data_IF_524472630519
#
_entry.id   IF_524472630519
#
_cell.length_a   1.000
_cell.length_b   1.000
_cell.length_c   1.000
_cell.angle_alpha   90.00
_cell.angle_beta   90.00
_cell.angle_gamma   90.00
#
_symmetry.space_group_name_H-M   'P 1'
#
loop_
_entity.id
_entity.type
_entity.pdbx_description
1 polymer ?
#
# COMPACT_ATOMS: atom_id res chain seq x y z
N UNK A 1 9.50 -28.32 30.78
CA UNK A 1 10.28 -26.63 31.20
C UNK A 1 10.78 -26.58 29.97
N UNK A 2 9.66 -25.39 29.10
CA UNK A 2 9.99 -24.74 28.00
C UNK A 2 11.13 -23.67 27.92
N UNK A 3 12.16 -23.81 27.42
CA UNK A 3 13.22 -22.86 27.29
C UNK A 3 12.79 -21.99 26.33
N UNK A 4 12.05 -20.86 26.32
CA UNK A 4 12.25 -19.95 25.50
C UNK A 4 13.50 -19.74 24.65
N UNK A 5 13.88 -19.75 24.14
CA UNK A 5 14.57 -19.40 22.65
C UNK A 5 14.74 -17.80 23.10
N UNK A 6 15.03 -17.28 23.30
CA UNK A 6 14.71 -15.87 23.16
C UNK A 6 16.45 -15.01 22.12
N UNK A 7 15.91 -14.98 20.37
CA UNK A 7 16.80 -14.76 20.06
C UNK A 7 17.49 -13.49 20.31
N UNK A 8 18.68 -13.19 20.09
CA UNK A 8 19.38 -11.76 20.45
C UNK A 8 18.75 -10.67 19.95
N UNK A 9 18.40 -9.57 20.44
CA UNK A 9 17.73 -8.57 19.30
C UNK A 9 19.16 -7.67 19.37
N UNK A 10 19.27 -7.37 18.06
CA UNK A 10 20.13 -6.50 17.45
C UNK A 10 20.15 -4.97 17.92
N UNK A 11 21.21 -4.18 18.25
CA UNK A 11 20.55 -2.69 18.44
C UNK A 11 20.11 -1.87 17.42
N UNK A 12 20.43 -2.41 15.62
CA UNK A 12 19.93 -1.71 14.68
C UNK A 12 18.04 -1.69 14.84
N UNK A 13 17.81 -3.39 15.34
CA UNK A 13 16.65 -3.49 15.33
C UNK A 13 15.51 -3.16 16.66
N UNK A 14 16.22 -2.28 17.88
CA UNK A 14 15.69 -1.41 18.66
C UNK A 14 15.32 0.00 18.03
N UNK A 15 16.47 0.29 17.29
CA UNK A 15 16.15 1.11 16.67
C UNK A 15 15.61 1.71 15.59
N UNK A 16 15.28 0.55 14.85
CA UNK A 16 14.94 0.28 13.63
C UNK A 16 13.01 0.58 14.29
N UNK A 17 12.63 -0.06 15.27
CA UNK A 17 11.11 0.10 15.35
C UNK A 17 10.90 1.70 17.12
N UNK A 18 12.17 1.90 17.28
CA UNK A 18 11.50 2.99 17.69
C UNK A 18 11.59 4.17 17.01
N UNK A 19 12.45 3.87 15.52
CA UNK A 19 12.30 5.17 14.83
C UNK A 19 10.49 5.04 13.99
N UNK A 20 10.31 3.63 14.15
CA UNK A 20 8.92 3.53 13.15
C UNK A 20 7.65 4.20 14.50
N UNK A 21 8.03 3.62 15.41
CA UNK A 21 6.86 4.22 17.03
C UNK A 21 6.91 5.86 16.71
N UNK A 22 7.96 6.46 16.45
CA UNK A 22 8.47 7.90 16.34
C UNK A 22 7.08 8.33 15.08
N UNK A 23 7.63 7.45 14.05
CA UNK A 23 6.81 7.84 12.82
C UNK A 23 5.20 7.94 13.04
N UNK A 24 5.06 6.81 13.68
CA UNK A 24 3.22 6.90 14.41
C UNK A 24 3.04 7.99 15.18
N UNK A 25 3.82 8.28 16.04
CA UNK A 25 3.25 9.28 16.82
C UNK A 25 3.48 10.15 16.25
N UNK A 26 4.07 11.15 15.30
CA UNK A 26 3.80 12.37 14.66
C UNK A 26 2.79 12.24 13.78
N UNK A 27 2.67 11.15 12.77
CA UNK A 27 1.71 10.88 11.96
C UNK A 27 0.26 10.76 12.19
N UNK A 28 0.22 10.01 13.41
CA UNK A 28 -1.67 9.77 13.97
C UNK A 28 -1.94 10.27 15.37
N UNK A 29 -0.54 10.88 15.99
CA UNK A 29 -0.83 11.63 17.22
C UNK A 29 -0.91 10.72 18.33
N UNK A 30 -0.45 9.78 18.27
CA UNK A 30 0.12 8.78 19.23
C UNK A 30 0.66 8.93 20.27
N UNK A 31 -0.04 9.26 21.40
CA UNK A 31 1.08 9.76 22.84
C UNK A 31 2.51 9.14 23.08
N UNK A 32 3.28 9.72 23.83
CA UNK A 32 4.56 9.27 23.85
C UNK A 32 5.64 9.55 23.11
N UNK A 33 5.80 10.69 22.49
CA UNK A 33 6.42 10.70 21.78
C UNK A 33 8.03 10.99 22.17
N UNK A 34 8.18 11.96 23.28
CA UNK A 34 8.90 12.09 24.01
C UNK A 34 9.78 11.07 24.87
N UNK A 35 8.90 9.89 25.17
CA UNK A 35 9.78 8.90 25.34
C UNK A 35 10.55 8.33 24.32
N UNK A 36 9.81 7.92 23.43
CA UNK A 36 10.53 7.81 22.11
C UNK A 36 11.78 8.45 21.89
N UNK A 37 11.50 9.66 21.73
CA UNK A 37 13.15 10.47 21.60
C UNK A 37 14.08 10.63 22.53
N UNK A 38 13.36 10.56 23.94
CA UNK A 38 14.45 10.20 24.54
C UNK A 38 15.22 8.87 24.65
N UNK A 39 14.23 7.57 23.84
CA UNK A 39 14.72 6.00 24.14
C UNK A 39 15.59 6.55 22.57
N UNK A 40 15.65 6.91 21.65
CA UNK A 40 16.67 6.89 20.60
C UNK A 40 17.77 7.82 20.80
N UNK A 41 17.46 9.05 22.04
CA UNK A 41 18.62 9.28 22.07
C UNK A 41 19.68 9.21 23.50
N UNK A 42 19.64 7.87 23.92
CA UNK A 42 20.45 7.23 24.94
C UNK A 42 20.65 6.11 24.33
N UNK A 43 20.81 6.01 22.67
CA UNK A 43 21.35 5.11 21.60
C UNK A 43 22.08 5.94 20.77
N UNK A 44 22.20 7.14 21.03
CA UNK A 44 23.00 7.82 19.84
C UNK A 44 22.38 8.37 18.83
N UNK A 45 21.28 8.22 18.75
CA UNK A 45 20.14 8.68 17.58
C UNK A 45 19.73 9.81 17.91
N UNK A 46 20.18 11.05 16.95
CA UNK A 46 19.35 12.04 16.93
C UNK A 46 17.85 11.55 16.31
N UNK A 47 17.07 12.11 17.35
CA UNK A 47 15.38 11.94 16.56
C UNK A 47 15.15 12.92 15.42
N UNK A 48 15.59 14.29 15.52
CA UNK A 48 15.35 15.64 14.22
C UNK A 48 16.17 15.01 12.73
N UNK A 49 17.16 14.42 13.22
CA UNK A 49 17.74 14.03 11.75
C UNK A 49 17.23 12.59 11.25
N UNK A 50 16.56 12.45 11.78
CA UNK A 50 15.32 10.82 10.81
C UNK A 50 14.72 11.41 10.20
N UNK A 51 14.87 11.14 8.76
CA UNK A 51 13.95 11.38 7.83
C UNK A 51 12.58 10.38 8.06
N UNK A 52 11.48 11.53 7.90
CA UNK A 52 10.23 11.11 8.10
C UNK A 52 8.98 11.47 6.81
N UNK A 53 9.21 9.67 6.07
CA UNK A 53 8.54 10.25 4.88
C UNK A 53 7.05 10.46 5.02
N UNK A 54 6.45 11.51 4.39
CA UNK A 54 5.03 12.04 4.78
C UNK A 54 4.29 10.85 3.94
N UNK A 55 3.19 10.14 4.45
CA UNK A 55 1.85 9.58 4.40
C UNK A 55 1.31 9.83 3.67
N UNK A 56 1.49 9.67 2.09
CA UNK A 56 0.60 10.03 1.15
C UNK A 56 -1.11 9.19 0.78
N UNK A 57 -1.32 9.96 0.86
CA UNK A 57 -3.01 9.14 0.89
C UNK A 57 -3.24 8.06 -0.58
N UNK A 58 -3.15 6.40 -0.20
CA UNK A 58 -3.09 6.15 -1.21
C UNK A 58 -4.77 6.22 -1.91
N UNK A 59 -4.62 6.48 -3.13
CA UNK A 59 -5.88 6.81 -3.95
C UNK A 59 -6.55 5.19 -4.17
N UNK A 60 -5.99 3.87 -3.63
CA UNK A 60 -6.45 3.15 -3.44
C UNK A 60 -5.95 1.94 -2.31
N UNK A 61 -6.90 1.20 -1.78
CA UNK A 61 -6.54 0.50 -0.49
C UNK A 61 -5.85 -0.52 -1.32
N UNK A 62 -5.15 -1.75 -0.45
CA UNK A 62 -4.72 -2.69 -0.89
C UNK A 62 -5.72 -3.81 -1.43
N UNK A 63 -5.94 -4.25 -3.08
CA UNK A 63 -6.53 -4.70 -3.81
C UNK A 63 -8.24 -4.27 -3.84
N UNK A 64 -8.47 -2.70 -3.38
CA UNK A 64 -9.63 -2.44 -3.88
C UNK A 64 -9.74 -2.27 -5.47
N UNK A 65 -8.48 -1.76 -6.04
CA UNK A 65 -8.65 -1.64 -7.61
C UNK A 65 -8.86 -2.92 -8.25
N UNK A 66 -8.13 -4.06 -7.68
CA UNK A 66 -8.37 -5.15 -8.28
C UNK A 66 -10.12 -6.06 -8.38
N UNK A 67 -10.71 -5.36 -6.89
CA UNK A 67 -12.36 -5.75 -6.62
C UNK A 67 -12.80 -4.71 -7.46
N UNK A 68 -12.77 -3.88 -7.57
CA UNK A 68 -13.27 -2.76 -8.91
C UNK A 68 -13.10 -3.36 -10.15
N UNK A 69 -12.53 -3.52 -10.63
CA UNK A 69 -11.98 -3.77 -11.73
C UNK A 69 -12.71 -5.38 -12.20
N UNK A 70 -12.80 -6.63 -11.12
CA UNK A 70 -13.46 -7.70 -10.97
C UNK A 70 -14.98 -7.36 -11.15
N UNK A 71 -15.43 -6.58 -10.26
CA UNK A 71 -16.73 -5.82 -10.55
C UNK A 71 -17.65 -5.93 -11.96
N UNK A 72 -16.21 -4.88 -12.69
CA UNK A 72 -16.73 -4.38 -14.05
C UNK A 72 -16.56 -5.10 -14.95
N UNK A 73 -15.82 -6.22 -14.70
CA UNK A 73 -15.58 -7.36 -15.65
C UNK A 73 -16.68 -8.36 -15.71
N UNK A 74 -17.81 -8.38 -14.72
CA UNK A 74 -18.77 -9.13 -14.29
C UNK A 74 -19.64 -8.55 -14.80
N UNK A 75 -19.55 -7.72 -15.35
CA UNK A 75 -20.46 -7.26 -15.95
C UNK A 75 -20.73 -7.20 -17.84
N UNK A 76 -19.30 -7.85 -18.30
CA UNK A 76 -19.47 -8.65 -19.59
C UNK A 76 -17.49 -7.94 -19.68
N UNK A 77 -17.00 -8.48 -20.92
CA UNK A 77 -16.08 -8.25 -21.56
C UNK A 77 -15.97 -6.67 -21.91
N UNK A 78 -15.18 -5.99 -21.37
CA UNK A 78 -14.51 -4.38 -21.59
C UNK A 78 -13.17 -4.44 -22.21
N UNK A 79 -12.91 -3.22 -22.66
CA UNK A 79 -11.45 -2.55 -22.88
C UNK A 79 -11.03 -2.25 -21.93
N UNK A 80 -9.63 -1.98 -22.19
CA UNK A 80 -8.83 -1.29 -20.96
C UNK A 80 -9.17 0.13 -20.54
N UNK A 81 -9.95 1.29 -21.75
CA UNK A 81 -10.22 2.07 -22.12
C UNK A 81 -11.83 2.16 -21.26
N UNK A 82 -12.45 1.56 -21.29
CA UNK A 82 -13.65 1.53 -21.06
C UNK A 82 -13.25 1.39 -19.38
N UNK A 83 -13.03 -0.19 -18.92
CA UNK A 83 -12.92 -0.30 -17.91
C UNK A 83 -11.99 1.31 -16.96
N UNK A 84 -11.31 1.66 -17.35
CA UNK A 84 -10.60 2.99 -16.80
C UNK A 84 -11.87 4.14 -16.85
N UNK A 85 -12.42 4.37 -18.37
CA UNK A 85 -13.89 5.24 -17.80
C UNK A 85 -14.93 4.70 -16.50
N UNK A 86 -14.81 4.00 -16.26
CA UNK A 86 -15.61 3.16 -15.30
C UNK A 86 -15.02 3.19 -13.82
N UNK A 87 -13.93 3.08 -13.59
CA UNK A 87 -13.14 3.55 -12.26
C UNK A 87 -12.81 4.97 -12.39
N UNK A 88 -12.81 5.68 -12.94
CA UNK A 88 -13.07 7.31 -12.89
C UNK A 88 -14.46 7.45 -12.58
N UNK A 89 -15.24 6.99 -13.29
CA UNK A 89 -16.55 7.71 -12.66
C UNK A 89 -17.28 7.06 -11.13
N UNK A 90 -16.21 5.86 -10.39
CA UNK A 90 -16.74 5.45 -9.38
C UNK A 90 -15.30 6.49 -8.04
N UNK A 91 -14.77 6.99 -8.77
CA UNK A 91 -13.61 7.22 -7.95
C UNK A 91 -13.66 8.78 -8.00
N UNK A 92 -13.99 10.09 -7.69
CA UNK A 92 -14.14 11.03 -7.90
C UNK A 92 -13.02 11.78 -7.14
N UNK A 93 -12.36 12.60 -8.30
CA UNK A 93 -10.55 12.52 -7.81
C UNK A 93 -9.87 12.18 -8.49
N UNK A 94 -9.71 10.90 -9.02
CA UNK A 94 -8.62 10.47 -9.78
C UNK A 94 -8.88 10.60 -11.30
N UNK A 95 -7.40 11.58 -11.43
CA UNK A 95 -7.36 12.24 -12.91
C UNK A 95 -7.42 10.79 -14.08
N UNK A 96 -7.76 10.64 -15.37
CA UNK A 96 -8.23 9.69 -16.30
C UNK A 96 -6.86 9.20 -16.43
N UNK A 97 -5.65 9.50 -16.58
CA UNK A 97 -4.30 9.36 -16.92
C UNK A 97 -3.89 8.51 -15.67
N UNK A 98 -4.11 8.98 -14.78
CA UNK A 98 -3.53 8.07 -13.46
C UNK A 98 -4.90 6.75 -13.10
N UNK A 99 -5.76 6.74 -13.00
CA UNK A 99 -6.54 5.46 -13.50
C UNK A 99 -6.55 4.82 -14.61
N UNK A 100 -6.14 5.32 -15.67
CA UNK A 100 -4.99 4.16 -17.03
C UNK A 100 -4.15 3.39 -16.75
N UNK A 101 -3.01 4.22 -15.98
CA UNK A 101 -2.00 3.59 -15.59
C UNK A 101 -1.98 2.52 -14.34
N UNK A 102 -2.92 2.87 -13.39
CA UNK A 102 -3.44 2.00 -12.43
C UNK A 102 -3.61 0.98 -13.08
N UNK A 103 -5.17 1.00 -13.38
CA UNK A 103 -5.57 0.04 -14.19
C UNK A 103 -5.11 -1.03 -14.77
N UNK A 104 -3.61 -0.86 -16.25
CA UNK A 104 -2.90 -1.50 -16.54
C UNK A 104 -2.09 -2.54 -15.70
N UNK A 105 -1.39 -1.71 -14.89
CA UNK A 105 -0.48 -2.60 -13.57
C UNK A 105 -1.60 -3.39 -13.07
N UNK A 106 -2.72 -3.42 -12.45
CA UNK A 106 -3.72 -4.39 -11.94
C UNK A 106 -4.01 -5.08 -12.73
N UNK A 107 -4.47 -5.08 -14.37
CA UNK A 107 -4.54 -5.85 -15.39
C UNK A 107 -3.57 -7.34 -15.31
N UNK A 108 -2.38 -5.85 -15.46
CA UNK A 108 -1.28 -7.03 -15.72
C UNK A 108 -0.93 -8.15 -14.98
N UNK A 109 -0.87 -7.28 -13.43
CA UNK A 109 -0.97 -8.47 -12.26
C UNK A 109 -2.12 -9.49 -11.89
N UNK A 110 -2.99 -9.51 -12.60
CA UNK A 110 -4.15 -10.28 -12.18
C UNK A 110 -4.12 -11.19 -13.45
N UNK A 111 -3.62 -10.89 -14.67
CA UNK A 111 -3.43 -11.70 -15.88
C UNK A 111 -2.24 -12.73 -15.64
N UNK A 112 -1.39 -12.41 -14.62
CA UNK A 112 0.04 -13.23 -14.53
C UNK A 112 -0.53 -14.00 -13.22
N UNK A 113 -1.99 -13.95 -12.28
CA UNK A 113 -2.22 -14.67 -11.80
C UNK A 113 -3.34 -15.57 -12.04
N UNK A 114 -3.75 -15.99 -13.59
CA UNK A 114 -5.13 -16.04 -14.04
C UNK A 114 -6.28 -15.90 -13.48
N UNK A 115 -6.43 -14.78 -13.11
CA UNK A 115 -7.87 -14.16 -12.70
C UNK A 115 -8.53 -13.07 -13.98
N UNK A 116 -7.92 -12.80 -14.94
CA UNK A 116 -8.54 -12.04 -16.22
C UNK A 116 -7.36 -12.95 -17.87
N UNK A 117 -8.39 -12.95 -18.51
CA UNK A 117 -7.54 -13.07 -19.57
C UNK A 117 -7.59 -11.92 -20.95
N UNK A 118 -7.00 -11.77 -21.99
CA UNK A 118 -6.79 -10.66 -22.39
C UNK A 118 -6.82 -11.06 -24.08
N UNK A 119 -7.97 -10.83 -24.71
CA UNK A 119 -8.46 -11.57 -25.83
C UNK A 119 -8.68 -9.98 -26.92
N UNK A 120 -7.62 -10.37 -28.01
CA UNK A 120 -7.70 -9.30 -28.46
C UNK A 120 -7.69 -7.75 -28.10
N UNK A 121 -8.55 -6.88 -27.59
CA UNK A 121 -9.01 -5.81 -27.72
C UNK A 121 -9.52 -5.75 -25.81
N UNK A 122 -9.74 -6.89 -25.75
CA UNK A 122 -10.84 -6.60 -24.33
C UNK A 122 -10.12 -7.52 -23.32
N UNK A 123 -11.06 -7.18 -22.21
CA UNK A 123 -9.92 -8.11 -20.88
C UNK A 123 -11.77 -8.87 -20.30
N UNK A 124 -11.29 -9.95 -19.67
CA UNK A 124 -12.25 -11.15 -19.21
C UNK A 124 -11.84 -11.22 -18.24
N UNK A 125 -13.00 -12.40 -17.40
CA UNK A 125 -12.63 -12.87 -15.93
C UNK A 125 -12.53 -14.28 -16.61
N UNK A 126 -11.55 -14.32 -15.91
CA UNK A 126 -11.02 -16.13 -15.81
C UNK A 126 -12.17 -17.12 -15.31
N UNK A 127 -12.71 -17.55 -15.40
CA UNK A 127 -13.86 -18.47 -14.32
C UNK A 127 -12.46 -19.72 -14.28
#
# INVERSE_FOLDING_TARGET
>A
MTRAYFRPIKEETVISVLHYMRQEAVREGAGGLDHIDALLRLRGCDPEALNMPRKVPKTFQRSELRRLVLTILRHGPMTGAQITKSVVLRCPGLTYRHAYKSVYVALSGMKARGMVSHEERVWLVSV
#
